data_IF_041833271620
#
_entry.id   IF_041833271620
#
_cell.length_a   1.000
_cell.length_b   1.000
_cell.length_c   1.000
_cell.angle_alpha   90.00
_cell.angle_beta   90.00
_cell.angle_gamma   90.00
#
_symmetry.space_group_name_H-M   'P 1'
#
loop_
_entity.id
_entity.type
_entity.pdbx_description
1 polymer ?
#
# COMPACT_ATOMS: atom_id res chain seq x y z
N UNK A 1 21.94 20.48 18.47
CA UNK A 1 20.73 20.45 18.16
C UNK A 1 19.89 19.32 18.38
N UNK A 2 18.82 19.26 19.51
CA UNK A 2 17.73 18.12 20.08
C UNK A 2 17.00 17.61 19.11
N UNK A 3 17.43 16.96 18.57
CA UNK A 3 16.38 15.87 17.89
C UNK A 3 15.06 15.83 18.22
N UNK A 4 14.06 16.31 18.39
CA UNK A 4 12.52 15.37 18.84
C UNK A 4 12.40 14.50 17.95
N UNK A 5 11.78 12.89 18.64
CA UNK A 5 11.54 11.86 18.43
C UNK A 5 10.22 12.34 17.76
N UNK A 6 10.39 11.39 16.51
CA UNK A 6 8.81 12.11 15.44
C UNK A 6 8.34 10.88 15.11
N UNK A 7 7.44 10.79 16.55
CA UNK A 7 6.33 9.86 17.00
C UNK A 7 5.79 9.60 15.62
N UNK A 8 6.03 8.55 14.81
CA UNK A 8 4.82 8.12 13.45
C UNK A 8 3.97 7.24 13.84
N UNK A 9 3.13 8.01 14.20
CA UNK A 9 1.81 7.16 14.80
C UNK A 9 1.00 6.50 13.43
N UNK A 10 1.09 5.26 13.13
CA UNK A 10 0.68 4.32 11.79
C UNK A 10 -0.29 3.46 11.97
N UNK A 11 -1.75 4.24 11.63
CA UNK A 11 -2.87 3.54 11.58
C UNK A 11 -3.57 2.98 10.19
N UNK A 12 -4.35 1.89 9.92
CA UNK A 12 -4.77 0.83 8.91
C UNK A 12 -5.53 1.56 8.72
N UNK A 13 -5.79 1.22 7.35
CA UNK A 13 -6.52 2.02 6.27
C UNK A 13 -8.41 1.34 6.61
N UNK A 14 -9.32 2.21 7.09
CA UNK A 14 -10.68 2.43 7.64
C UNK A 14 -11.55 2.38 6.43
N UNK A 15 -11.91 3.40 5.82
CA UNK A 15 -12.57 3.68 4.89
C UNK A 15 -12.51 2.99 3.13
N UNK A 16 -13.54 2.93 2.98
CA UNK A 16 -13.51 2.32 1.22
C UNK A 16 -12.86 3.47 0.29
N UNK A 17 -13.41 4.73 0.30
CA UNK A 17 -12.67 5.89 -0.28
C UNK A 17 -11.54 6.21 0.49
N UNK A 18 -10.65 5.99 1.29
CA UNK A 18 -10.04 5.71 1.23
C UNK A 18 -8.79 4.65 0.07
N UNK A 19 -9.30 3.82 0.02
CA UNK A 19 -9.13 2.51 -0.74
C UNK A 19 -9.03 3.00 -2.32
N UNK A 20 -10.17 3.44 -2.73
CA UNK A 20 -10.33 4.25 -4.10
C UNK A 20 -9.30 5.39 -4.35
N UNK A 21 -8.89 6.26 -3.15
CA UNK A 21 -7.56 7.33 -3.30
C UNK A 21 -6.50 6.98 -3.95
N UNK A 22 -6.13 5.80 -3.27
CA UNK A 22 -4.74 4.71 -3.31
C UNK A 22 -4.88 4.41 -4.42
N UNK A 23 -5.88 3.92 -4.80
CA UNK A 23 -6.20 3.25 -6.44
C UNK A 23 -5.85 4.04 -7.31
N UNK A 24 -6.47 5.29 -7.25
CA UNK A 24 -6.29 6.49 -8.45
C UNK A 24 -4.91 6.93 -8.16
N UNK A 25 -3.90 7.08 -7.07
CA UNK A 25 -2.98 8.06 -6.74
C UNK A 25 -1.94 6.45 -7.75
N UNK A 26 -2.24 5.28 -7.39
CA UNK A 26 -1.46 4.25 -8.06
C UNK A 26 -1.31 4.35 -9.73
N UNK A 27 -2.19 4.48 -10.17
CA UNK A 27 -2.78 4.95 -11.41
C UNK A 27 -2.23 5.64 -11.92
N UNK A 28 -2.25 7.02 -11.31
CA UNK A 28 -2.31 8.32 -11.63
C UNK A 28 -0.49 8.69 -11.77
N UNK A 29 0.75 7.71 -10.92
CA UNK A 29 1.91 8.56 -10.26
C UNK A 29 2.25 7.35 -10.56
N UNK A 30 2.01 5.97 -10.26
CA UNK A 30 2.95 4.63 -10.38
C UNK A 30 2.81 3.91 -11.40
N UNK A 31 3.82 2.59 -11.54
CA UNK A 31 3.32 1.62 -12.71
C UNK A 31 2.10 0.87 -12.40
N UNK A 32 1.76 0.17 -13.33
CA UNK A 32 0.72 -0.71 -12.94
C UNK A 32 0.81 -1.82 -12.15
N UNK A 33 2.17 -3.02 -11.84
CA UNK A 33 2.41 -3.74 -11.70
C UNK A 33 2.26 -3.19 -9.83
N UNK A 34 2.50 -1.92 -9.43
CA UNK A 34 2.49 -1.34 -8.27
C UNK A 34 0.53 -1.38 -7.58
N UNK A 35 0.15 -0.78 -9.01
CA UNK A 35 -1.28 -1.12 -9.09
C UNK A 35 -1.94 -2.44 -9.07
N UNK A 36 -1.91 -3.36 -9.36
CA UNK A 36 -1.69 -4.74 -9.39
C UNK A 36 -1.67 -5.27 -8.05
N UNK A 37 -0.13 -5.39 -7.63
CA UNK A 37 0.20 -5.64 -6.17
C UNK A 37 -0.28 -5.54 -5.13
N UNK A 38 -1.02 -3.65 -5.18
CA UNK A 38 -1.99 -2.96 -4.31
C UNK A 38 -3.34 -4.00 -4.10
N UNK A 39 -3.75 -4.21 -5.41
CA UNK A 39 -4.87 -4.86 -5.51
C UNK A 39 -5.21 -6.50 -4.91
N UNK A 40 -4.47 -7.10 -5.18
CA UNK A 40 -4.14 -8.75 -4.99
C UNK A 40 -3.96 -8.69 -3.45
N UNK A 41 -2.81 -8.01 -2.94
CA UNK A 41 -2.38 -7.53 -1.33
C UNK A 41 -3.61 -7.28 -0.92
N UNK A 42 -4.88 -6.30 -1.03
CA UNK A 42 -5.91 -6.25 -0.16
C UNK A 42 -6.83 -6.78 -0.42
N UNK A 43 -7.26 -7.77 -1.32
CA UNK A 43 -8.09 -8.69 -1.66
C UNK A 43 -7.60 -10.07 -1.08
N UNK A 44 -6.47 -10.48 -0.71
CA UNK A 44 -6.24 -11.74 -0.58
C UNK A 44 -5.53 -11.58 1.01
N UNK A 45 -5.19 -10.25 1.66
CA UNK A 45 -4.25 -10.42 2.95
C UNK A 45 -2.76 -10.49 2.82
N UNK A 46 -2.79 -10.83 1.76
CA UNK A 46 -0.75 -10.96 1.59
C UNK A 46 -0.12 -10.01 1.35
N UNK A 47 0.97 -10.08 2.66
CA UNK A 47 2.13 -9.48 2.43
C UNK A 47 2.86 -9.41 1.46
N UNK A 48 3.41 -7.68 1.25
CA UNK A 48 4.19 -7.70 -0.09
C UNK A 48 5.21 -8.77 -0.48
N UNK A 49 5.75 -9.26 0.61
CA UNK A 49 6.98 -10.28 0.57
C UNK A 49 6.84 -11.36 -0.04
N UNK A 50 5.13 -12.07 0.38
CA UNK A 50 4.84 -13.08 -0.23
C UNK A 50 4.57 -12.78 -1.57
N UNK A 51 3.69 -12.01 -1.63
CA UNK A 51 3.62 -11.83 -3.32
C UNK A 51 4.84 -11.54 -3.85
N UNK A 52 6.14 -11.33 -3.57
CA UNK A 52 6.91 -11.16 -4.52
C UNK A 52 7.57 -12.43 -4.60
N UNK A 53 7.35 -13.50 -3.71
CA UNK A 53 7.57 -14.99 -4.28
C UNK A 53 7.00 -16.07 -4.72
N UNK A 54 6.30 -14.97 -5.93
CA UNK A 54 5.47 -15.83 -6.56
C UNK A 54 5.78 -16.10 -8.34
N UNK A 55 6.37 -17.33 -8.66
CA UNK A 55 7.12 -17.53 -9.47
C UNK A 55 5.68 -17.59 -10.79
N UNK A 56 6.12 -16.94 -11.99
CA UNK A 56 4.90 -17.54 -13.07
C UNK A 56 5.47 -18.57 -13.71
#
# INVERSE_FOLDING_TARGET
MNKKPHLIDVQPIRSKEQIEDMKWALKRHCSERDYILFLVGIHTGLRVSDLLQLET
#
